data_IF_423808242454
#
_entry.id   IF_423808242454
#
_cell.length_a   1.000
_cell.length_b   1.000
_cell.length_c   1.000
_cell.angle_alpha   90.00
_cell.angle_beta   90.00
_cell.angle_gamma   90.00
#
_symmetry.space_group_name_H-M   'P 1'
#
loop_
_entity.id
_entity.type
_entity.pdbx_description
1 polymer ?
#
# COMPACT_ATOMS: atom_id res chain seq x y z
N UNK A 1 27.64 18.61 -9.03
CA UNK A 1 27.51 18.27 -7.84
C UNK A 1 26.00 17.51 -7.76
N UNK A 2 26.15 16.67 -6.83
CA UNK A 2 24.52 15.60 -6.59
C UNK A 2 23.72 16.17 -6.44
N UNK A 3 22.66 15.97 -7.10
CA UNK A 3 21.33 16.83 -6.68
C UNK A 3 20.36 16.39 -5.37
N UNK A 4 20.14 17.15 -4.83
CA UNK A 4 19.18 16.73 -3.51
C UNK A 4 17.66 16.30 -3.40
N UNK A 5 17.28 15.48 -3.04
CA UNK A 5 16.21 15.31 -2.89
C UNK A 5 15.57 15.57 -1.24
N UNK A 6 14.65 16.44 -0.81
CA UNK A 6 13.46 16.55 0.34
C UNK A 6 12.50 15.66 0.05
N UNK A 7 12.60 14.49 0.98
CA UNK A 7 11.37 13.63 1.24
C UNK A 7 10.16 14.07 2.27
N UNK A 8 9.10 14.32 2.14
CA UNK A 8 7.87 14.85 3.31
C UNK A 8 7.05 13.64 3.47
N UNK A 9 6.67 12.91 4.54
CA UNK A 9 5.86 12.04 4.46
C UNK A 9 5.92 11.64 6.17
N UNK A 10 4.55 10.72 6.51
CA UNK A 10 4.34 10.56 7.80
C UNK A 10 5.08 9.49 8.17
N UNK A 11 4.69 8.37 7.24
CA UNK A 11 5.82 6.66 7.43
C UNK A 11 6.47 6.73 6.65
N UNK A 12 8.07 5.73 7.12
CA UNK A 12 9.18 5.96 6.95
C UNK A 12 9.97 4.76 7.76
N UNK A 13 11.09 4.25 7.12
CA UNK A 13 12.03 3.13 8.03
C UNK A 13 11.38 3.56 9.37
N UNK A 14 11.69 2.57 10.10
CA UNK A 14 11.62 1.06 10.03
C UNK A 14 10.43 0.35 9.41
N UNK A 15 9.36 1.39 9.06
CA UNK A 15 8.19 0.45 9.27
C UNK A 15 8.08 -0.09 7.60
N UNK A 16 7.76 -1.63 7.59
CA UNK A 16 8.30 -2.38 6.04
C UNK A 16 7.15 -2.99 5.73
N UNK A 17 6.17 -2.09 5.77
CA UNK A 17 4.80 -2.15 5.33
C UNK A 17 4.06 -0.79 4.63
N UNK A 18 3.23 -1.06 3.68
CA UNK A 18 2.15 0.14 3.22
C UNK A 18 3.30 1.07 3.28
N UNK A 19 2.92 2.47 3.17
CA UNK A 19 3.29 3.70 2.67
C UNK A 19 5.12 3.75 3.06
N UNK A 20 4.79 3.15 4.91
CA UNK A 20 6.46 3.40 4.87
C UNK A 20 7.73 2.41 3.93
N UNK A 21 6.77 1.39 3.86
CA UNK A 21 7.75 0.44 2.66
C UNK A 21 8.64 1.00 1.62
N UNK A 22 6.94 1.39 0.68
CA UNK A 22 7.37 2.25 -0.36
C UNK A 22 8.24 3.71 -0.55
N UNK A 23 8.06 4.26 0.55
CA UNK A 23 9.01 5.56 0.93
C UNK A 23 10.33 5.45 0.81
N UNK A 24 10.66 4.47 1.59
CA UNK A 24 11.75 3.68 1.96
C UNK A 24 12.93 3.21 0.53
N UNK A 25 12.29 2.46 0.24
CA UNK A 25 12.88 1.97 -1.34
C UNK A 25 12.95 3.21 -1.81
N UNK A 26 12.00 3.53 -2.04
CA UNK A 26 12.05 5.10 -2.90
C UNK A 26 13.48 6.01 -2.83
N UNK A 27 13.50 6.36 -1.33
CA UNK A 27 14.33 7.23 -0.69
C UNK A 27 15.96 6.17 -1.20
N UNK A 28 16.08 4.83 -0.75
CA UNK A 28 16.84 3.76 -1.24
C UNK A 28 17.33 4.00 -2.72
N UNK A 29 16.24 3.68 -3.50
CA UNK A 29 16.72 3.91 -4.96
C UNK A 29 17.53 5.13 -5.38
N UNK A 30 16.90 6.58 -4.72
CA UNK A 30 17.59 7.92 -5.17
C UNK A 30 19.05 7.84 -5.16
N UNK A 31 19.27 7.02 -3.34
CA UNK A 31 20.70 7.24 -3.07
C UNK A 31 21.51 6.19 -3.51
N UNK A 32 21.06 5.19 -4.20
CA UNK A 32 21.58 4.29 -5.17
C UNK A 32 21.89 5.30 -6.28
N UNK A 33 21.71 5.86 -6.69
CA UNK A 33 21.34 6.69 -8.06
C UNK A 33 21.89 7.86 -7.79
N UNK A 34 22.86 8.18 -7.49
CA UNK A 34 23.55 9.12 -6.91
C UNK A 34 23.20 10.88 -6.43
N UNK A 35 21.70 10.20 -5.64
CA UNK A 35 21.38 11.54 -5.40
C UNK A 35 21.31 11.64 -3.67
N UNK A 36 21.63 12.90 -2.99
CA UNK A 36 21.13 13.20 -2.37
C UNK A 36 19.94 13.34 -1.30
N UNK A 37 19.90 12.26 -0.28
CA UNK A 37 18.85 11.84 0.02
C UNK A 37 18.40 12.65 1.36
N UNK A 38 17.40 13.59 2.14
CA UNK A 38 16.82 13.67 3.07
C UNK A 38 15.64 13.48 3.41
N UNK A 39 15.12 12.93 4.87
CA UNK A 39 13.42 13.16 4.97
C UNK A 39 13.48 13.67 6.00
N UNK A 40 11.92 14.28 5.75
CA UNK A 40 11.29 14.94 6.87
C UNK A 40 9.83 13.83 7.41
N UNK A 41 10.03 12.98 8.57
CA UNK A 41 9.22 11.76 8.79
C UNK A 41 8.69 11.88 10.26
N UNK A 42 7.60 11.07 10.79
CA UNK A 42 7.35 10.81 12.16
C UNK A 42 8.14 9.97 12.76
N UNK A 43 8.02 9.39 13.99
CA UNK A 43 8.43 8.24 14.08
C UNK A 43 7.23 6.71 14.31
N UNK A 44 8.56 5.79 14.35
CA UNK A 44 7.42 4.69 13.27
C UNK A 44 6.95 4.31 14.53
N UNK A 45 5.27 3.58 13.95
CA UNK A 45 3.88 3.37 14.95
C UNK A 45 3.21 2.66 14.21
N UNK A 46 3.35 2.41 12.77
CA UNK A 46 2.85 1.64 11.85
C UNK A 46 3.08 0.03 12.22
N UNK A 47 1.96 -0.98 11.78
CA UNK A 47 1.12 -0.68 11.83
C UNK A 47 0.07 -1.06 13.22
N UNK A 48 0.57 -1.20 14.18
CA UNK A 48 0.47 -1.30 15.57
C UNK A 48 -0.06 -0.07 16.55
N UNK A 49 0.45 0.68 15.84
CA UNK A 49 -0.28 2.27 16.72
C UNK A 49 0.40 2.48 17.74
N UNK A 50 1.33 2.09 18.06
CA UNK A 50 2.33 1.93 19.28
C UNK A 50 3.91 2.53 18.66
N UNK A 51 4.59 3.64 18.97
CA UNK A 51 5.60 3.94 18.96
C UNK A 51 6.74 2.78 19.07
N UNK A 52 7.58 2.19 18.08
CA UNK A 52 8.27 1.31 17.93
C UNK A 52 9.62 1.25 19.23
N UNK A 53 9.53 0.23 19.88
CA UNK A 53 10.76 0.01 21.52
C UNK A 53 11.87 0.81 21.28
N UNK A 54 12.48 0.73 20.13
CA UNK A 54 13.73 1.64 19.97
C UNK A 54 13.48 2.82 19.58
N UNK A 55 12.22 3.44 19.74
CA UNK A 55 12.22 5.11 19.54
C UNK A 55 11.69 5.69 20.96
N UNK A 56 11.30 4.63 21.69
CA UNK A 56 10.50 5.62 22.64
C UNK A 56 10.82 6.32 23.76
N UNK A 57 12.70 6.52 24.18
CA UNK A 57 13.14 7.02 24.64
C UNK A 57 13.77 8.02 23.95
N UNK A 58 13.95 8.37 22.73
CA UNK A 58 14.30 9.44 21.86
C UNK A 58 13.71 10.77 22.05
N UNK A 59 14.27 11.64 21.73
CA UNK A 59 14.07 13.09 21.99
C UNK A 59 12.78 13.32 20.88
N UNK A 60 11.95 14.33 21.41
CA UNK A 60 11.13 14.92 20.28
C UNK A 60 11.08 14.97 18.65
N UNK A 61 12.55 15.69 18.78
CA UNK A 61 12.75 16.18 17.63
C UNK A 61 14.35 15.28 17.40
N UNK A 62 14.30 14.03 16.27
CA UNK A 62 15.76 13.17 16.36
C UNK A 62 16.07 13.42 15.10
N UNK A 63 17.62 13.17 14.82
CA UNK A 63 17.99 12.91 13.90
C UNK A 63 19.23 11.56 13.65
N UNK A 64 18.73 10.52 12.82
CA UNK A 64 19.45 9.45 12.02
C UNK A 64 19.94 9.30 10.90
N UNK A 65 20.58 8.12 10.70
CA UNK A 65 20.85 8.27 9.04
C UNK A 65 21.11 6.35 9.44
N UNK A 66 20.29 6.26 7.38
CA UNK A 66 20.25 4.77 7.46
C UNK A 66 20.38 4.77 5.88
N UNK A 67 21.37 3.68 5.37
CA UNK A 67 21.45 3.43 4.06
C UNK A 67 21.68 4.94 3.28
N UNK A 68 22.86 5.75 3.93
CA UNK A 68 23.08 7.21 3.40
C UNK A 68 22.07 8.24 3.53
N UNK A 69 20.98 7.82 3.93
CA UNK A 69 19.91 9.23 4.06
C UNK A 69 19.52 9.70 5.48
N UNK A 70 19.37 11.04 5.57
CA UNK A 70 19.23 11.51 6.57
C UNK A 70 18.00 11.59 6.48
N UNK A 71 17.18 11.14 8.20
CA UNK A 71 16.12 11.43 8.67
C UNK A 71 16.25 12.24 9.50
N UNK A 72 15.22 12.93 9.31
CA UNK A 72 14.53 13.89 10.75
C UNK A 72 13.63 13.83 10.70
N UNK A 73 13.33 13.20 12.35
CA UNK A 73 11.50 12.60 12.99
C UNK A 73 11.47 13.61 13.55
N UNK A 74 9.84 13.76 14.20
CA UNK A 74 9.26 14.62 14.88
C UNK A 74 8.47 13.40 15.48
N UNK A 75 8.23 13.46 17.05
CA UNK A 75 7.64 12.32 17.67
C UNK A 75 6.05 13.31 17.85
N UNK A 76 5.31 12.20 17.23
CA UNK A 76 4.09 12.51 17.35
C UNK A 76 3.46 12.11 18.09
N UNK A 77 1.70 12.69 17.87
CA UNK A 77 0.52 12.08 19.08
C UNK A 77 0.55 10.65 18.09
N UNK A 78 0.48 9.46 18.79
CA UNK A 78 0.06 8.26 18.07
C UNK A 78 -1.21 7.54 19.23
N UNK A 79 -2.13 7.41 18.58
CA UNK A 79 -4.10 7.41 19.08
C UNK A 79 -3.47 6.07 19.64
N UNK A 80 -3.61 5.38 20.80
CA UNK A 80 -3.85 3.76 20.56
C UNK A 80 -4.84 3.30 20.09
N UNK A 81 -6.17 3.68 20.59
CA UNK A 81 -7.31 3.59 19.82
C UNK A 81 -7.66 4.73 18.73
N UNK A 82 -7.38 4.04 17.27
CA UNK A 82 -7.31 5.62 16.28
C UNK A 82 -9.31 5.43 15.50
N UNK A 83 -9.40 6.23 16.60
CA UNK A 83 -11.09 7.02 15.83
C UNK A 83 -10.64 8.27 15.22
N UNK A 84 -11.35 8.30 13.99
CA UNK A 84 -11.03 9.58 13.40
C UNK A 84 -11.12 10.65 13.83
N UNK A 85 -11.08 11.45 14.64
CA UNK A 85 -10.61 12.81 15.48
C UNK A 85 -9.44 12.36 15.47
N UNK A 86 -9.42 10.80 16.38
CA UNK A 86 -7.75 10.94 16.93
C UNK A 86 -6.92 10.80 15.63
N UNK A 87 -7.11 10.49 14.51
CA UNK A 87 -6.45 10.36 13.40
C UNK A 87 -5.97 11.85 12.96
N UNK A 88 -7.34 12.87 12.81
CA UNK A 88 -6.90 14.47 12.47
C UNK A 88 -5.96 15.26 13.52
N UNK A 89 -5.88 14.47 14.70
CA UNK A 89 -4.91 15.17 16.18
C UNK A 89 -3.70 14.39 15.36
N UNK A 90 -3.40 13.14 15.31
CA UNK A 90 -2.07 13.04 14.84
C UNK A 90 -1.72 13.41 13.85
N UNK A 91 -2.59 14.11 12.75
CA UNK A 91 -2.11 14.43 11.00
C UNK A 91 -1.75 15.80 11.76
N UNK A 92 -2.14 16.65 12.13
CA UNK A 92 -1.77 18.06 12.71
C UNK A 92 -0.98 18.40 13.42
N UNK A 93 -0.55 17.44 14.57
CA UNK A 93 0.82 17.02 15.66
C UNK A 93 1.81 16.73 14.61
N UNK A 94 1.80 16.07 14.01
CA UNK A 94 2.52 15.89 12.57
C UNK A 94 2.91 16.66 11.67
N UNK A 95 1.98 17.53 11.32
CA UNK A 95 1.99 18.58 10.43
C UNK A 95 3.13 19.55 11.01
N UNK A 96 2.44 19.59 12.31
CA UNK A 96 3.30 20.87 13.32
C UNK A 96 4.72 20.84 13.43
N UNK A 97 4.96 19.43 13.99
CA UNK A 97 6.68 19.60 13.71
C UNK A 97 7.56 18.93 12.99
N UNK A 98 6.93 18.43 11.33
CA UNK A 98 7.06 18.77 10.27
C UNK A 98 8.12 20.32 9.92
N UNK A 99 6.50 20.60 9.87
CA UNK A 99 6.86 22.38 9.36
C UNK A 99 8.11 23.16 10.52
N UNK A 100 8.01 23.01 12.05
CA UNK A 100 9.19 23.08 12.52
C UNK A 100 10.55 22.50 11.86
N UNK A 101 10.72 21.00 11.50
CA UNK A 101 11.64 20.50 11.39
C UNK A 101 12.19 21.17 9.39
N UNK A 102 11.24 21.64 8.65
CA UNK A 102 11.25 22.15 7.89
C UNK A 102 12.35 22.77 7.73
N UNK A 103 12.56 24.00 8.69
CA UNK A 103 13.57 25.05 8.95
C UNK A 103 14.96 24.34 8.71
N UNK A 104 15.31 22.99 9.21
CA UNK A 104 16.61 22.24 9.33
C UNK A 104 17.23 22.25 8.04
N UNK A 105 15.98 22.47 6.46
CA UNK A 105 16.12 22.14 5.06
C UNK A 105 16.65 23.52 4.34
N UNK A 106 18.31 23.77 4.55
CA UNK A 106 18.99 24.74 4.11
C UNK A 106 18.76 24.47 2.29
N UNK A 107 18.84 23.63 1.98
CA UNK A 107 18.88 22.87 0.20
C UNK A 107 18.30 21.98 -0.15
N UNK A 108 17.13 21.92 -1.38
CA UNK A 108 16.75 21.01 -1.94
C UNK A 108 16.66 21.60 -3.75
N UNK A 109 16.71 20.39 -3.87
CA UNK A 109 16.79 20.59 -5.44
C UNK A 109 15.11 20.40 -6.00
N UNK A 110 14.93 19.17 -5.18
CA UNK A 110 12.96 18.80 -5.16
C UNK A 110 12.39 18.14 -3.54
N UNK A 111 11.77 18.81 -3.96
CA UNK A 111 10.71 18.16 -2.52
C UNK A 111 9.74 17.09 -2.96
N UNK A 112 9.56 16.24 -2.49
CA UNK A 112 8.66 14.79 -3.01
C UNK A 112 8.05 14.73 -1.34
N UNK A 113 6.24 15.33 -1.75
CA UNK A 113 5.76 14.93 -0.67
C UNK A 113 4.75 13.94 -0.83
N UNK A 114 4.41 13.03 -0.07
CA UNK A 114 3.59 12.01 0.52
C UNK A 114 2.62 11.71 0.97
N UNK A 115 1.46 11.62 0.42
CA UNK A 115 -0.18 11.56 0.82
C UNK A 115 -0.78 10.19 1.41
N UNK A 116 -1.50 9.57 2.19
CA UNK A 116 -2.56 10.55 2.91
C UNK A 116 -1.50 11.79 3.96
N UNK A 117 -2.35 12.87 4.26
CA UNK A 117 -2.27 13.89 4.79
C UNK A 117 -2.01 14.93 4.01
N UNK A 118 -3.18 15.41 3.41
CA UNK A 118 -3.24 16.12 2.70
C UNK A 118 -2.46 17.72 3.46
N UNK A 119 -2.29 17.71 4.33
CA UNK A 119 -1.24 18.82 5.21
C UNK A 119 -0.05 18.46 4.82
N UNK A 120 0.57 17.40 4.82
CA UNK A 120 1.71 17.64 4.73
C UNK A 120 2.19 18.26 2.87
N UNK A 121 1.76 18.49 2.59
CA UNK A 121 1.57 19.34 1.14
C UNK A 121 2.02 20.93 1.62
N UNK A 122 1.56 21.39 2.72
CA UNK A 122 2.00 22.85 3.58
C UNK A 122 3.77 22.70 3.91
N UNK A 123 3.91 21.75 4.38
CA UNK A 123 5.53 21.49 4.73
C UNK A 123 6.22 21.49 3.43
N UNK A 124 5.74 20.50 2.51
CA UNK A 124 6.45 20.54 1.09
C UNK A 124 7.08 21.82 0.67
N UNK A 125 5.55 22.43 0.62
CA UNK A 125 4.99 24.28 -0.15
C UNK A 125 6.32 25.36 0.02
N UNK A 126 6.14 24.97 1.92
CA UNK A 126 7.25 25.82 2.28
C UNK A 126 8.47 25.53 2.11
N UNK A 127 9.40 24.38 1.94
CA UNK A 127 10.49 24.16 1.71
C UNK A 127 10.92 24.36 0.30
N UNK A 128 10.15 23.95 -0.66
CA UNK A 128 10.23 24.18 -2.32
C UNK A 128 10.48 26.06 -2.80
N UNK A 129 9.32 26.68 -1.44
CA UNK A 129 9.73 28.42 -1.67
C UNK A 129 10.79 28.69 -1.56
N UNK A 130 11.34 27.94 0.06
CA UNK A 130 12.24 28.74 0.92
C UNK A 130 13.55 28.52 0.14
N UNK A 131 13.78 26.91 -0.70
CA UNK A 131 15.03 26.78 -1.52
C UNK A 131 14.88 26.91 -2.75
N UNK A 132 13.69 27.56 -3.89
CA UNK A 132 13.59 27.48 -4.91
C UNK A 132 13.41 26.45 -5.49
N UNK A 133 13.32 24.99 -5.03
CA UNK A 133 12.80 24.06 -5.03
C UNK A 133 12.14 23.33 -6.04
N UNK A 134 11.54 22.99 -7.03
CA UNK A 134 10.63 22.22 -7.56
C UNK A 134 9.52 21.38 -6.31
N UNK A 135 8.25 20.95 -6.67
CA UNK A 135 7.26 20.25 -5.57
C UNK A 135 6.81 19.20 -6.22
N UNK A 136 7.01 18.04 -5.87
CA UNK A 136 6.28 17.01 -6.31
C UNK A 136 5.61 16.40 -5.27
N UNK A 137 4.13 15.97 -5.49
CA UNK A 137 3.46 15.47 -4.25
C UNK A 137 2.64 13.94 -5.08
N UNK A 138 2.89 13.08 -4.26
CA UNK A 138 2.70 11.93 -4.71
C UNK A 138 1.36 11.73 -3.71
N UNK A 139 0.59 10.85 -4.12
CA UNK A 139 -0.82 10.74 -3.68
C UNK A 139 -1.15 9.16 -3.94
N UNK A 140 -0.87 8.37 -2.22
CA UNK A 140 -1.41 6.94 -1.79
C UNK A 140 -2.60 7.00 -2.00
N UNK A 141 -3.59 7.64 -1.21
CA UNK A 141 -4.76 7.92 -0.73
C UNK A 141 -5.36 9.06 -0.73
N UNK A 142 -6.84 9.13 -1.12
CA UNK A 142 -7.66 10.36 -0.65
C UNK A 142 -8.28 10.44 0.32
N UNK A 143 -7.80 10.92 1.62
CA UNK A 143 -7.91 10.71 2.72
C UNK A 143 -9.53 11.27 2.84
N UNK A 144 -9.87 12.54 2.42
CA UNK A 144 -11.00 13.49 2.41
C UNK A 144 -12.50 12.21 1.81
N UNK A 145 -11.75 11.67 0.10
CA UNK A 145 -12.70 10.84 0.33
C UNK A 145 -13.29 9.82 1.01
N UNK A 146 -12.27 9.17 1.17
CA UNK A 146 -12.43 8.17 1.56
C UNK A 146 -12.93 8.01 3.44
N UNK A 147 -12.72 9.35 4.01
CA UNK A 147 -13.44 9.62 5.26
C UNK A 147 -15.35 9.92 4.31
N UNK A 148 -15.25 10.43 3.51
CA UNK A 148 -16.57 10.84 2.91
C UNK A 148 -17.45 9.34 2.44
N UNK A 149 -16.55 8.39 2.11
CA UNK A 149 -17.75 6.94 1.78
C UNK A 149 -18.07 6.08 3.16
N UNK A 150 -17.49 6.47 4.15
CA UNK A 150 -17.54 5.56 5.63
C UNK A 150 -18.69 6.14 6.29
N UNK A 151 -19.82 6.46 5.69
CA UNK A 151 -21.46 7.51 6.12
C UNK A 151 -21.31 8.04 7.43
N UNK A 152 -19.45 8.63 7.80
CA UNK A 152 -19.58 9.82 8.57
C UNK A 152 -20.14 11.33 8.51
N UNK A 153 -20.75 11.42 7.17
CA UNK A 153 -20.79 12.12 6.76
C UNK A 153 -22.41 12.99 7.26
N UNK A 154 -23.24 12.14 7.94
CA UNK A 154 -24.37 12.94 8.47
C UNK A 154 -24.71 14.43 8.19
N UNK A 155 -25.16 14.91 8.77
CA UNK A 155 -25.25 16.36 8.88
C UNK A 155 -24.19 17.18 8.46
N UNK A 156 -22.80 16.55 8.03
CA UNK A 156 -21.66 17.22 7.97
C UNK A 156 -20.98 18.20 6.06
N UNK A 157 -22.06 17.91 5.53
CA UNK A 157 -21.92 18.18 4.01
C UNK A 157 -21.15 19.70 3.84
N UNK A 158 -21.15 20.79 5.05
CA UNK A 158 -20.99 22.05 4.49
C UNK A 158 -19.51 21.40 5.08
N UNK A 159 -19.05 20.76 6.22
CA UNK A 159 -17.25 20.39 6.85
C UNK A 159 -16.71 19.85 5.27
N UNK A 160 -17.49 18.79 4.49
CA UNK A 160 -16.48 17.90 3.79
C UNK A 160 -16.35 19.37 2.73
N UNK A 161 -17.17 19.84 1.91
CA UNK A 161 -17.27 20.80 0.89
C UNK A 161 -15.78 22.05 0.89
N UNK A 162 -15.64 22.11 2.51
CA UNK A 162 -14.88 23.15 2.59
C UNK A 162 -13.28 22.28 2.73
N UNK A 163 -13.61 21.11 3.49
CA UNK A 163 -12.21 20.00 3.18
C UNK A 163 -11.80 19.75 1.82
N UNK A 164 -12.70 19.48 1.05
CA UNK A 164 -12.64 19.70 -0.48
C UNK A 164 -11.91 20.81 -1.15
N UNK A 165 -12.29 22.19 -0.69
CA UNK A 165 -12.19 23.62 -1.24
C UNK A 165 -10.57 23.29 -0.98
N UNK A 166 -9.99 22.88 0.65
CA UNK A 166 -8.64 23.05 0.91
C UNK A 166 -7.86 22.33 0.25
N UNK A 167 -8.45 20.64 0.18
CA UNK A 167 -7.96 20.01 -1.16
C UNK A 167 -6.94 20.43 -2.15
N UNK A 168 -8.04 21.14 -2.95
CA UNK A 168 -8.20 21.59 -4.21
C UNK A 168 -6.85 22.98 -3.88
N UNK A 169 -6.74 23.69 -3.22
CA UNK A 169 -6.21 24.60 -3.05
C UNK A 169 -4.68 24.13 -2.98
N UNK A 170 -4.65 23.36 -2.26
CA UNK A 170 -3.31 22.58 -1.89
C UNK A 170 -2.72 21.68 -3.35
N UNK A 171 -2.95 21.06 -3.72
CA UNK A 171 -3.32 20.56 -4.73
C UNK A 171 -2.82 21.22 -6.25
N UNK A 172 -2.90 22.72 -6.01
CA UNK A 172 -3.04 23.54 -7.20
C UNK A 172 -1.29 24.01 -6.78
N UNK A 173 -0.80 23.81 -5.93
CA UNK A 173 0.61 24.48 -5.40
C UNK A 173 1.73 23.44 -5.65
N UNK A 174 2.00 22.28 -6.21
CA UNK A 174 2.97 21.88 -6.74
C UNK A 174 3.13 21.89 -8.35
N UNK A 175 4.23 21.80 -8.77
CA UNK A 175 5.03 21.35 -9.77
C UNK A 175 4.48 20.31 -10.54
N UNK A 176 4.07 19.20 -10.36
CA UNK A 176 4.14 17.73 -10.43
C UNK A 176 2.95 17.06 -9.53
N UNK A 177 2.49 16.24 -10.02
CA UNK A 177 1.53 15.65 -8.52
C UNK A 177 1.28 14.27 -9.58
N UNK A 178 1.74 13.00 -8.46
CA UNK A 178 1.35 11.35 -9.23
C UNK A 178 0.74 10.79 -7.97
N UNK A 179 -0.26 9.85 -8.48
CA UNK A 179 -1.20 8.86 -7.79
C UNK A 179 -0.74 7.42 -8.44
N UNK A 180 -1.26 6.29 -7.50
CA UNK A 180 -0.80 4.66 -7.34
C UNK A 180 -1.76 4.30 -8.46
N UNK A 181 -2.77 4.85 -9.18
CA UNK A 181 -3.70 3.83 -10.03
C UNK A 181 -4.49 4.86 -11.22
N UNK A 182 -4.57 4.11 -12.35
CA UNK A 182 -5.16 5.04 -13.27
C UNK A 182 -6.78 5.90 -12.85
N UNK A 183 -7.85 4.73 -12.24
CA UNK A 183 -8.75 5.45 -11.58
C UNK A 183 -8.53 6.79 -10.55
N UNK A 184 -6.94 6.36 -9.64
CA UNK A 184 -6.89 7.99 -8.79
C UNK A 184 -6.13 8.92 -9.44
N UNK A 185 -5.43 8.66 -10.94
CA UNK A 185 -5.20 9.37 -11.86
C UNK A 185 -6.15 10.51 -12.59
N UNK A 186 -7.29 9.88 -12.94
CA UNK A 186 -8.65 10.24 -13.29
C UNK A 186 -9.22 11.42 -12.58
N UNK A 187 -9.27 10.87 -11.12
CA UNK A 187 -9.94 11.66 -10.23
C UNK A 187 -8.92 13.18 -9.68
N UNK A 188 -7.88 12.31 -9.75
CA UNK A 188 -6.75 13.74 -9.74
C UNK A 188 -7.15 14.44 -10.81
N UNK A 189 -6.82 14.28 -11.66
CA UNK A 189 -6.88 15.21 -13.24
C UNK A 189 -8.55 16.25 -12.93
N UNK A 190 -9.41 15.43 -12.37
CA UNK A 190 -10.96 16.31 -12.12
C UNK A 190 -10.78 17.29 -11.17
N UNK A 191 -10.39 17.04 -9.67
CA UNK A 191 -9.78 17.76 -8.70
C UNK A 191 -9.24 18.96 -9.43
N UNK A 192 -7.90 18.70 -10.31
CA UNK A 192 -7.24 19.57 -10.40
C UNK A 192 -7.65 20.45 -11.77
N UNK A 193 -8.41 19.82 -12.14
CA UNK A 193 -9.04 20.42 -13.39
C UNK A 193 -7.82 20.50 -14.52
N UNK A 194 -7.04 19.28 -14.70
CA UNK A 194 -6.07 19.01 -15.83
C UNK A 194 -4.90 20.33 -15.55
N UNK A 195 -4.73 21.19 -14.47
CA UNK A 195 -4.19 22.52 -14.48
C UNK A 195 -2.57 21.77 -14.36
N UNK A 196 -2.03 20.79 -14.19
CA UNK A 196 -0.68 20.19 -13.93
C UNK A 196 -0.29 19.00 -14.58
N UNK A 197 1.30 19.11 -14.91
CA UNK A 197 1.18 17.89 -14.88
C UNK A 197 1.11 16.48 -13.90
N UNK A 198 0.32 15.45 -14.17
CA UNK A 198 -0.01 14.71 -13.42
C UNK A 198 0.72 13.18 -13.75
N UNK A 199 1.10 12.28 -12.91
CA UNK A 199 1.78 11.22 -13.36
C UNK A 199 1.19 9.60 -12.87
N UNK A 200 1.17 8.48 -13.68
CA UNK A 200 1.33 7.40 -12.73
C UNK A 200 2.84 7.37 -12.40
N UNK A 201 2.54 6.92 -10.71
CA UNK A 201 3.41 6.12 -10.04
C UNK A 201 2.89 4.67 -9.10
N UNK A 202 2.93 3.58 -9.95
CA UNK A 202 2.19 2.50 -8.93
C UNK A 202 2.78 2.14 -7.80
N UNK A 203 2.52 1.56 -7.02
CA UNK A 203 3.31 0.45 -6.33
C UNK A 203 3.77 -0.54 -6.79
N UNK A 204 5.14 -0.86 -6.71
CA UNK A 204 5.67 -1.78 -7.01
C UNK A 204 6.46 -3.20 -6.18
N UNK A 205 6.76 -3.91 -6.89
CA UNK A 205 7.05 -5.23 -6.11
C UNK A 205 8.48 -5.70 -6.60
N UNK A 206 9.71 -6.05 -5.37
CA UNK A 206 11.18 -6.76 -5.70
C UNK A 206 10.71 -7.66 -6.14
N UNK A 207 10.58 -8.00 -7.40
CA UNK A 207 11.01 -9.29 -7.94
C UNK A 207 11.67 -10.61 -7.55
N UNK A 208 13.13 -9.48 -6.97
CA UNK A 208 13.87 -10.54 -6.78
C UNK A 208 13.89 -10.80 -5.23
N UNK A 209 13.53 -10.13 -4.75
CA UNK A 209 12.94 -10.39 -3.39
C UNK A 209 11.88 -11.67 -3.26
N UNK A 210 11.13 -11.09 -3.90
CA UNK A 210 9.60 -12.78 -3.79
C UNK A 210 9.68 -13.01 -5.37
N UNK A 211 10.69 -14.32 -5.42
CA UNK A 211 11.28 -14.96 -6.13
C UNK A 211 11.18 -16.68 -5.73
N UNK A 212 10.13 -17.47 -7.07
CA UNK A 212 10.12 -18.88 -6.68
C UNK A 212 11.03 -19.69 -6.52
N UNK A 213 12.32 -19.40 -7.16
CA UNK A 213 13.67 -20.29 -7.01
C UNK A 213 14.70 -19.89 -6.27
N UNK A 214 14.21 -19.26 -5.15
CA UNK A 214 14.93 -18.96 -4.39
C UNK A 214 14.07 -18.86 -2.73
N UNK A 215 12.54 -19.37 -2.94
CA UNK A 215 11.89 -20.04 -2.29
C UNK A 215 12.10 -20.83 -1.54
N UNK A 216 12.01 -21.17 -0.26
CA UNK A 216 12.09 -22.21 0.73
C UNK A 216 10.39 -22.79 1.44
N UNK A 217 10.15 -23.94 1.30
CA UNK A 217 8.71 -23.92 1.99
C UNK A 217 7.99 -23.57 3.18
N UNK A 218 7.17 -22.48 3.22
CA UNK A 218 7.35 -22.28 4.46
C UNK A 218 6.06 -22.54 5.57
N UNK A 219 6.60 -23.19 6.72
CA UNK A 219 6.02 -23.74 7.95
C UNK A 219 4.63 -23.73 7.92
N UNK A 220 4.13 -22.73 7.65
CA UNK A 220 2.43 -22.88 7.86
C UNK A 220 1.65 -23.13 6.26
N UNK A 221 2.79 -23.68 5.53
CA UNK A 221 1.86 -24.04 3.96
C UNK A 221 2.47 -25.18 3.57
N UNK A 222 3.40 -26.35 4.70
CA UNK A 222 3.66 -27.45 4.50
C UNK A 222 2.97 -28.80 5.13
N UNK A 223 2.11 -28.67 4.35
CA UNK A 223 0.78 -29.63 4.10
C UNK A 223 1.13 -30.69 3.24
N UNK A 224 0.73 -31.38 2.43
CA UNK A 224 0.63 -32.37 1.36
C UNK A 224 -0.61 -32.08 0.44
N UNK A 225 -1.69 -30.81 0.91
CA UNK A 225 -2.69 -30.73 0.56
C UNK A 225 -2.48 -29.50 -0.46
N UNK A 226 -3.45 -28.93 -1.49
CA UNK A 226 -3.48 -28.10 -2.22
C UNK A 226 -3.80 -27.19 -1.41
N UNK A 227 -2.77 -25.91 -0.94
CA UNK A 227 -2.37 -25.21 0.20
C UNK A 227 -3.49 -23.55 -0.57
N UNK A 228 -4.69 -22.85 -0.27
CA UNK A 228 -5.10 -21.83 -0.79
C UNK A 228 -5.09 -20.63 0.42
N UNK A 229 -3.54 -19.60 0.03
CA UNK A 229 -3.35 -18.62 1.01
C UNK A 229 -4.25 -17.44 0.77
N UNK A 230 -4.52 -16.92 1.80
CA UNK A 230 -5.13 -15.53 2.43
C UNK A 230 -3.62 -15.02 2.84
N UNK A 231 -3.25 -13.60 2.16
CA UNK A 231 -2.59 -12.69 3.12
C UNK A 231 -2.05 -11.48 3.12
N UNK A 232 -2.51 -10.89 4.35
CA UNK A 232 -2.63 -9.72 4.60
C UNK A 232 -3.89 -9.36 5.57
N UNK A 233 -3.93 -7.45 5.25
CA UNK A 233 -5.07 -7.41 6.33
C UNK A 233 -6.91 -7.25 6.84
N UNK A 234 -6.58 -8.29 7.50
CA UNK A 234 -8.43 -8.74 7.82
C UNK A 234 -9.19 -7.72 8.52
N UNK A 235 -9.85 -7.10 7.50
CA UNK A 235 -10.90 -5.76 7.79
C UNK A 235 -12.32 -5.71 6.69
N UNK A 236 -12.61 -4.91 7.20
CA UNK A 236 -14.50 -5.01 6.39
C UNK A 236 -14.40 -4.63 5.08
N UNK A 237 -13.13 -4.41 4.31
CA UNK A 237 -13.41 -4.03 3.22
C UNK A 237 -13.27 -5.79 2.20
N UNK A 238 -13.13 -6.66 2.74
CA UNK A 238 -13.05 -8.06 2.70
C UNK A 238 -14.07 -8.59 2.50
N UNK A 239 -15.18 -10.15 2.19
CA UNK A 239 -16.14 -10.55 1.99
C UNK A 239 -15.79 -11.64 2.73
N UNK A 240 -16.01 -11.54 4.14
CA UNK A 240 -15.52 -13.14 4.72
C UNK A 240 -16.75 -13.94 4.50
N UNK A 241 -18.10 -13.49 4.84
CA UNK A 241 -18.99 -13.92 4.46
C UNK A 241 -18.98 -15.21 3.37
N UNK A 242 -18.92 -14.87 2.14
CA UNK A 242 -18.36 -15.12 1.07
C UNK A 242 -17.27 -16.19 1.40
N UNK A 243 -16.20 -16.13 1.66
CA UNK A 243 -15.07 -16.95 1.84
C UNK A 243 -15.71 -17.80 3.02
N UNK A 244 -16.19 -17.88 4.21
CA UNK A 244 -17.04 -18.65 5.13
C UNK A 244 -17.78 -19.80 4.64
N UNK A 245 -18.76 -19.16 3.78
CA UNK A 245 -19.59 -19.83 2.61
C UNK A 245 -18.86 -21.55 1.87
N UNK A 246 -17.58 -20.29 1.20
CA UNK A 246 -16.94 -21.29 0.50
C UNK A 246 -16.35 -22.53 1.27
N UNK A 247 -15.89 -22.00 2.48
CA UNK A 247 -14.93 -22.92 3.09
C UNK A 247 -15.80 -24.09 3.85
N UNK A 248 -16.94 -23.77 4.13
CA UNK A 248 -18.15 -24.77 4.86
C UNK A 248 -18.54 -25.67 3.61
N UNK A 249 -18.82 -24.87 2.48
CA UNK A 249 -19.56 -26.05 1.60
C UNK A 249 -18.51 -26.38 0.79
N UNK A 250 -17.09 -26.50 0.80
CA UNK A 250 -15.89 -26.97 -0.09
C UNK A 250 -16.12 -28.77 0.29
N UNK A 251 -16.19 -29.62 -0.40
CA UNK A 251 -16.15 -30.91 -0.22
C UNK A 251 -14.63 -31.74 -0.33
N UNK A 252 -13.93 -30.76 -1.06
CA UNK A 252 -12.55 -31.60 -1.57
C UNK A 252 -11.37 -31.69 -0.45
N UNK A 253 -11.66 -32.49 0.66
CA UNK A 253 -10.73 -32.99 1.65
C UNK A 253 -8.89 -32.81 1.17
N UNK A 254 -8.83 -32.57 0.27
CA UNK A 254 -7.15 -32.03 -0.07
C UNK A 254 -7.04 -31.02 -0.38
N UNK A 255 -8.05 -30.12 0.36
CA UNK A 255 -7.77 -28.44 -0.47
C UNK A 255 -7.56 -27.90 1.28
N UNK A 256 -6.84 -27.32 1.31
CA UNK A 256 -6.40 -26.54 2.79
C UNK A 256 -6.58 -25.12 2.48
N UNK A 257 -7.26 -24.27 3.52
CA UNK A 257 -7.24 -22.47 3.55
C UNK A 257 -6.27 -22.28 4.52
N UNK A 258 -5.28 -21.44 4.50
CA UNK A 258 -4.32 -20.80 4.93
C UNK A 258 -4.73 -19.11 4.93
N UNK A 259 -4.94 -18.69 6.11
CA UNK A 259 -4.87 -17.44 6.58
C UNK A 259 -3.92 -17.14 7.41
N UNK A 260 -3.29 -15.87 6.93
CA UNK A 260 -2.37 -15.34 7.35
C UNK A 260 -2.64 -13.91 7.30
N UNK A 261 -2.59 -13.44 8.72
CA UNK A 261 -2.82 -11.68 8.72
C UNK A 261 -3.06 -11.22 10.25
N UNK A 262 -3.68 -9.96 9.85
CA UNK A 262 -4.24 -8.91 11.25
C UNK A 262 -5.14 -8.15 10.68
N UNK A 263 -5.62 -7.56 11.65
CA UNK A 263 -6.81 -6.73 11.49
C UNK A 263 -8.14 -6.49 12.39
N UNK A 264 -9.09 -5.46 11.85
CA UNK A 264 -9.82 -4.96 12.77
C UNK A 264 -11.43 -6.68 13.09
N UNK A 265 -10.86 -7.14 11.85
CA UNK A 265 -12.06 -8.50 12.12
C UNK A 265 -11.21 -9.72 12.33
N UNK A 266 -9.79 -9.55 12.43
CA UNK A 266 -9.20 -10.65 13.12
C UNK A 266 -9.65 -11.75 13.92
N UNK A 267 -10.33 -10.81 15.60
CA UNK A 267 -10.92 -11.75 16.46
C UNK A 267 -12.16 -12.37 15.54
N UNK A 268 -13.20 -12.02 15.40
CA UNK A 268 -14.17 -12.63 14.69
C UNK A 268 -14.35 -13.68 14.13
N UNK A 269 -13.13 -13.49 13.06
CA UNK A 269 -12.70 -14.41 11.81
C UNK A 269 -12.16 -15.47 12.73
N UNK A 270 -11.46 -15.21 13.64
CA UNK A 270 -10.24 -16.20 14.47
C UNK A 270 -11.72 -17.40 15.14
N UNK A 271 -12.48 -16.93 15.31
CA UNK A 271 -13.83 -17.46 15.98
C UNK A 271 -14.72 -17.87 15.36
N UNK A 272 -14.96 -17.67 13.65
CA UNK A 272 -15.83 -18.54 13.06
C UNK A 272 -15.29 -19.52 12.63
N UNK A 273 -13.58 -19.77 12.34
CA UNK A 273 -12.78 -20.69 11.80
C UNK A 273 -12.02 -21.68 12.74
N UNK A 274 -12.34 -21.39 13.51
CA UNK A 274 -11.80 -22.08 14.94
C UNK A 274 -12.27 -24.07 15.03
N UNK A 275 -13.21 -24.18 14.13
CA UNK A 275 -14.27 -25.94 14.49
C UNK A 275 -13.91 -26.03 12.88
N UNK A 276 -13.68 -25.80 12.24
CA UNK A 276 -13.04 -26.04 10.54
C UNK A 276 -11.97 -26.55 10.26
N UNK A 277 -11.41 -27.66 10.17
CA UNK A 277 -10.76 -28.74 9.61
C UNK A 277 -9.97 -28.79 8.07
N UNK A 278 -10.36 -27.97 7.33
CA UNK A 278 -9.74 -27.22 6.69
C UNK A 278 -8.92 -25.72 6.04
N UNK A 279 -9.34 -25.32 7.74
CA UNK A 279 -8.75 -24.07 7.16
C UNK A 279 -7.66 -23.42 8.91
N UNK A 280 -6.80 -23.06 8.46
CA UNK A 280 -5.96 -22.80 9.28
C UNK A 280 -5.12 -20.69 9.15
N UNK A 281 -4.97 -20.53 10.60
CA UNK A 281 -5.12 -19.06 10.77
C UNK A 281 -3.49 -19.02 11.23
N UNK A 282 -2.92 -17.94 11.14
CA UNK A 282 -1.64 -17.85 11.48
C UNK A 282 -1.42 -16.09 11.82
N UNK A 283 -0.51 -15.38 12.37
CA UNK A 283 -0.49 -14.40 12.92
C UNK A 283 0.57 -13.73 11.20
N UNK A 284 0.41 -12.36 11.24
CA UNK A 284 1.39 -12.02 10.10
C UNK A 284 2.90 -12.07 10.09
N UNK A 285 3.51 -12.54 9.50
CA UNK A 285 5.21 -12.94 8.88
C UNK A 285 5.54 -11.63 8.76
N UNK A 286 7.10 -12.11 9.34
CA UNK A 286 7.93 -10.55 9.15
C UNK A 286 8.10 -10.88 7.87
N UNK A 287 8.92 -9.59 7.32
CA UNK A 287 9.09 -9.39 5.66
C UNK A 287 10.07 -10.19 5.20
N UNK A 288 11.12 -10.29 5.80
CA UNK A 288 12.17 -11.42 5.33
C UNK A 288 11.39 -12.90 4.84
N UNK A 289 9.79 -13.13 5.77
CA UNK A 289 9.69 -14.55 5.32
C UNK A 289 8.40 -14.67 4.34
N UNK A 290 8.26 -13.53 3.53
CA UNK A 290 7.21 -13.42 2.68
C UNK A 290 7.37 -14.17 1.47
N UNK A 291 8.38 -14.11 1.34
CA UNK A 291 8.81 -14.84 0.01
C UNK A 291 8.27 -16.09 -0.01
N UNK A 292 9.26 -16.85 1.36
CA UNK A 292 8.53 -18.43 1.21
C UNK A 292 6.99 -18.48 1.60
N UNK A 293 6.35 -17.56 2.14
CA UNK A 293 5.25 -17.70 2.27
C UNK A 293 4.37 -18.05 0.78
N UNK A 294 4.59 -16.80 0.31
CA UNK A 294 3.85 -16.65 -0.67
C UNK A 294 3.96 -17.42 -2.18
N UNK A 295 5.14 -18.04 -1.80
CA UNK A 295 5.78 -18.84 -3.12
C UNK A 295 5.56 -20.22 -2.80
N UNK A 296 5.16 -20.39 -1.28
CA UNK A 296 4.70 -22.09 -0.48
C UNK A 296 3.18 -22.27 -0.64
N UNK A 297 2.40 -21.42 -1.16
CA UNK A 297 1.07 -21.16 -1.94
C UNK A 297 1.12 -22.16 -3.07
N UNK A 298 -0.51 -22.69 -3.47
CA UNK A 298 -0.61 -23.73 -4.95
C UNK A 298 -1.78 -22.34 -5.13
N UNK A 299 -2.60 -21.90 -5.20
CA UNK A 299 -3.27 -20.81 -5.09
C UNK A 299 -3.53 -19.56 -4.36
N UNK A 300 -3.66 -18.26 -4.32
CA UNK A 300 -4.05 -17.00 -3.75
C UNK A 300 -5.06 -16.96 -4.09
N UNK A 301 -5.70 -16.27 -2.56
CA UNK A 301 -7.66 -15.78 -2.79
C UNK A 301 -7.42 -14.03 -2.35
N UNK A 302 -8.13 -14.09 -2.38
CA UNK A 302 -8.48 -12.29 -2.36
C UNK A 302 -10.29 -12.23 -2.64
N UNK A 303 -10.63 -12.27 -1.55
CA UNK A 303 -12.43 -11.63 -1.37
C UNK A 303 -12.19 -10.11 -1.19
N UNK A 304 -12.87 -9.73 -2.13
CA UNK A 304 -13.47 -8.07 -1.78
C UNK A 304 -15.07 -8.09 -1.92
N UNK A 305 -15.62 -6.54 -1.07
CA UNK A 305 -16.87 -6.92 -1.45
C UNK A 305 -17.01 -6.20 -2.78
N UNK A 306 -18.38 -6.17 -3.15
CA UNK A 306 -18.68 -5.46 -4.50
C UNK A 306 -18.69 -3.89 -4.35
N UNK A 307 -19.05 -3.61 -3.37
CA UNK A 307 -19.04 -1.70 -3.10
C UNK A 307 -17.88 -1.35 -2.58
N UNK A 308 -16.56 -2.60 -2.86
CA UNK A 308 -15.36 -1.40 -2.86
C UNK A 308 -15.05 -1.09 -4.28
N UNK A 309 -14.97 0.64 -4.50
CA UNK A 309 -14.32 0.57 -5.62
C UNK A 309 -13.27 0.95 -5.28
N UNK A 310 -12.11 -0.03 -5.79
CA UNK A 310 -11.23 0.28 -5.41
C UNK A 310 -10.43 1.56 -6.18
N UNK A 311 -10.56 2.59 -5.45
CA UNK A 311 -9.83 3.90 -5.71
C UNK A 311 -8.26 3.83 -5.80
N UNK A 312 -7.95 2.45 -4.72
CA UNK A 312 -6.51 2.32 -4.08
C UNK A 312 -6.44 0.68 -4.69
N UNK A 313 -5.37 0.49 -5.78
CA UNK A 313 -4.74 -1.14 -6.08
C UNK A 313 -4.05 -1.63 -4.69
N UNK A 314 -4.79 -2.39 -4.44
CA UNK A 314 -4.39 -2.92 -3.17
C UNK A 314 -3.15 -3.89 -3.45
N UNK A 315 -2.22 -3.27 -3.00
CA UNK A 315 -0.60 -3.49 -2.95
C UNK A 315 -0.04 -5.66 -2.96
N UNK A 316 -0.96 -5.84 -2.07
CA UNK A 316 -0.99 -7.75 -2.12
C UNK A 316 -0.93 -8.29 -3.37
N UNK A 317 -1.84 -7.92 -4.34
CA UNK A 317 -1.59 -8.46 -5.25
C UNK A 317 -0.59 -8.41 -6.23
N UNK A 318 0.46 -7.54 -6.09
CA UNK A 318 1.81 -7.45 -6.46
C UNK A 318 2.59 -8.40 -6.43
N UNK A 319 2.60 -8.84 -4.81
CA UNK A 319 3.08 -9.96 -3.94
C UNK A 319 2.80 -11.69 -4.49
N UNK A 320 1.80 -11.42 -4.65
CA UNK A 320 0.64 -12.86 -5.40
C UNK A 320 1.10 -12.98 -6.62
N UNK A 321 1.26 -11.89 -7.36
CA UNK A 321 1.73 -12.11 -8.93
C UNK A 321 2.86 -12.36 -9.15
N UNK A 322 3.82 -12.01 -8.57
CA UNK A 322 5.50 -11.76 -7.80
C UNK A 322 5.84 -13.74 -7.75
N UNK A 323 4.82 -14.38 -6.81
CA UNK A 323 5.11 -15.45 -6.45
C UNK A 323 5.03 -16.31 -7.89
N UNK A 324 4.82 -16.41 -9.03
CA UNK A 324 4.23 -17.29 -9.84
C UNK A 324 3.25 -18.42 -9.44
N UNK A 325 2.40 -17.48 -8.69
CA UNK A 325 1.01 -18.31 -8.46
C UNK A 325 -0.50 -18.12 -8.80
N UNK A 326 -1.23 -18.97 -9.38
CA UNK A 326 -2.52 -18.04 -9.70
C UNK A 326 -3.27 -17.53 -8.76
N UNK A 327 -4.05 -16.63 -9.18
CA UNK A 327 -5.14 -15.90 -8.03
C UNK A 327 -6.49 -16.65 -8.00
N UNK A 328 -7.11 -16.38 -7.35
CA UNK A 328 -8.44 -16.43 -7.42
C UNK A 328 -8.69 -14.94 -6.71
N UNK A 329 -9.49 -14.13 -6.96
CA UNK A 329 -10.30 -12.68 -6.88
C UNK A 329 -11.50 -12.68 -7.21
N UNK A 330 -12.56 -12.12 -5.77
CA UNK A 330 -13.58 -11.70 -5.88
C UNK A 330 -13.83 -10.29 -5.99
N UNK A 331 -14.76 -9.17 -6.48
CA UNK A 331 -14.59 -8.12 -6.12
C UNK A 331 -15.56 -7.40 -7.26
N UNK A 332 -15.70 -6.03 -6.98
CA UNK A 332 -16.21 -4.93 -8.33
C UNK A 332 -15.28 -5.54 -9.36
N UNK A 333 -16.02 -5.79 -10.60
CA UNK A 333 -15.66 -5.77 -12.30
C UNK A 333 -15.03 -4.97 -12.88
N UNK A 334 -15.56 -3.52 -12.39
CA UNK A 334 -14.81 -2.22 -13.00
C UNK A 334 -13.39 -1.64 -12.18
N UNK A 335 -13.22 -2.83 -11.43
CA UNK A 335 -11.62 -2.58 -9.98
C UNK A 335 -10.57 -2.27 -11.00
N UNK A 336 -9.08 -1.71 -10.65
CA UNK A 336 -8.15 -1.98 -11.63
C UNK A 336 -7.51 -3.53 -11.34
N UNK A 337 -7.81 -3.91 -10.45
CA UNK A 337 -7.62 -5.45 -10.02
C UNK A 337 -7.97 -6.44 -11.06
N UNK A 338 -9.44 -6.51 -11.77
CA UNK A 338 -10.22 -7.38 -12.19
C UNK A 338 -9.40 -6.74 -13.87
N UNK A 339 -8.98 -5.85 -14.17
CA UNK A 339 -8.20 -5.42 -15.32
C UNK A 339 -6.88 -5.86 -15.50
N UNK A 340 -6.01 -6.04 -14.46
CA UNK A 340 -4.68 -6.27 -14.14
C UNK A 340 -4.75 -7.96 -14.54
N UNK A 341 -5.77 -8.69 -13.93
CA UNK A 341 -6.03 -9.98 -13.69
C UNK A 341 -6.00 -10.47 -15.04
N UNK A 342 -7.54 -10.00 -15.67
CA UNK A 342 -7.42 -9.88 -16.91
C UNK A 342 -6.58 -9.75 -17.98
N UNK A 343 -5.57 -8.91 -18.28
CA UNK A 343 -4.50 -8.70 -19.17
C UNK A 343 -3.62 -9.53 -18.78
N UNK A 344 -3.11 -9.66 -17.55
CA UNK A 344 -1.77 -10.57 -17.34
C UNK A 344 -2.33 -12.05 -17.34
N UNK A 345 -3.86 -11.79 -17.43
CA UNK A 345 -4.23 -14.18 -18.20
C UNK A 345 -3.60 -14.57 -16.40
N UNK A 346 -3.17 -14.09 -15.10
CA UNK A 346 -2.77 -14.47 -13.71
C UNK A 346 -3.33 -14.82 -13.32
N UNK A 347 -4.79 -15.55 -13.42
CA UNK A 347 -5.86 -15.97 -12.32
C UNK A 347 -7.27 -16.37 -12.78
N UNK A 348 -8.69 -16.30 -12.03
CA UNK A 348 -9.58 -15.98 -12.31
C UNK A 348 -10.16 -14.88 -11.25
N UNK A 349 -10.85 -13.72 -11.99
CA UNK A 349 -11.52 -12.78 -11.15
C UNK A 349 -12.78 -12.86 -11.35
N UNK A 350 -13.85 -13.05 -10.23
CA UNK A 350 -15.12 -13.44 -10.05
C UNK A 350 -15.73 -12.13 -9.56
N UNK A 351 -17.10 -11.80 -9.84
CA UNK A 351 -17.80 -10.99 -9.38
C UNK A 351 -18.31 -11.45 -8.05
N UNK A 352 -18.38 -11.20 -6.77
CA UNK A 352 -19.19 -11.77 -6.18
C UNK A 352 -20.35 -11.88 -6.04
N UNK A 353 -20.37 -13.45 -5.92
CA UNK A 353 -21.81 -14.22 -5.99
C UNK A 353 -22.04 -15.20 -5.21
N UNK A 354 -22.79 -16.44 -6.11
CA UNK A 354 -22.77 -17.42 -5.30
C UNK A 354 -21.07 -18.59 -4.82
N UNK A 355 -21.26 -18.40 -3.80
CA UNK A 355 -19.50 -19.63 -3.31
C UNK A 355 -19.87 -20.95 -4.04
N UNK A 356 -20.46 -21.31 -4.89
CA UNK A 356 -20.50 -22.26 -5.73
C UNK A 356 -19.73 -22.00 -6.91
N UNK A 357 -20.12 -20.56 -7.27
CA UNK A 357 -19.18 -20.22 -8.37
C UNK A 357 -17.40 -20.11 -8.47
N UNK A 358 -17.42 -19.60 -6.66
CA UNK A 358 -15.91 -19.74 -6.28
C UNK A 358 -15.41 -20.71 -6.56
N UNK A 359 -15.81 -21.95 -5.61
CA UNK A 359 -15.81 -23.25 -5.33
C UNK A 359 -15.32 -23.89 -6.72
N UNK A 360 -16.07 -23.68 -7.96
CA UNK A 360 -16.02 -24.38 -9.17
C UNK A 360 -14.40 -23.82 -9.80
N UNK A 361 -14.47 -22.78 -9.98
CA UNK A 361 -13.11 -21.84 -10.17
C UNK A 361 -12.24 -22.21 -9.18
N UNK A 362 -11.83 -22.72 -7.87
CA UNK A 362 -10.93 -23.46 -7.25
C UNK A 362 -10.68 -24.74 -7.78
N UNK A 363 -11.95 -25.30 -8.35
CA UNK A 363 -11.31 -26.61 -8.84
C UNK A 363 -10.47 -26.86 -9.88
N UNK A 364 -11.27 -25.90 -10.77
CA UNK A 364 -10.61 -25.67 -12.22
C UNK A 364 -8.90 -25.16 -12.13
N UNK A 365 -8.81 -24.22 -10.86
CA UNK A 365 -7.67 -24.24 -11.18
C UNK A 365 -6.55 -24.94 -10.04
N UNK A 366 -7.55 -25.87 -9.07
CA UNK A 366 -6.58 -27.23 -9.26
C UNK A 366 -6.37 -27.89 -9.80
N UNK A 367 -7.34 -27.90 -10.92
CA UNK A 367 -6.90 -28.71 -11.59
C UNK A 367 -6.20 -28.33 -13.00
N UNK A 368 -6.14 -27.10 -13.48
CA UNK A 368 -5.52 -26.75 -14.92
C UNK A 368 -5.35 -25.08 -14.33
N UNK A 369 -3.94 -24.55 -14.13
CA UNK A 369 -3.80 -23.50 -13.95
C UNK A 369 -2.89 -23.05 -14.49
N UNK A 370 -2.32 -24.05 -15.83
CA UNK A 370 -1.54 -23.70 -16.09
C UNK A 370 -0.85 -22.91 -16.98
N UNK A 371 0.59 -22.26 -16.60
CA UNK A 371 0.60 -20.79 -17.05
C UNK A 371 0.13 -19.68 -16.50
N UNK A 372 -0.99 -19.66 -15.59
CA UNK A 372 -1.65 -18.60 -14.86
C UNK A 372 -0.55 -17.56 -13.77
N UNK A 373 0.55 -18.99 -13.42
CA UNK A 373 1.06 -17.77 -12.49
C UNK A 373 2.37 -17.27 -13.14
N UNK A 374 2.92 -17.95 -13.63
CA UNK A 374 4.23 -17.73 -14.77
C UNK A 374 3.83 -15.98 -15.62
N UNK A 375 2.53 -15.97 -16.26
CA UNK A 375 1.60 -15.50 -16.89
C UNK A 375 2.05 -13.79 -15.80
N UNK A 376 0.98 -14.10 -14.63
CA UNK A 376 1.46 -13.34 -13.62
C UNK A 376 2.23 -12.83 -12.85
N UNK A 377 3.58 -13.83 -12.92
CA UNK A 377 4.98 -12.88 -12.81
C UNK A 377 5.58 -12.04 -13.76
N UNK A 378 5.59 -12.49 -15.28
CA UNK A 378 5.61 -11.83 -16.49
C UNK A 378 5.16 -10.44 -16.77
N UNK A 379 4.47 -10.73 -16.35
CA UNK A 379 3.08 -9.35 -16.35
C UNK A 379 3.60 -8.43 -14.81
N UNK A 380 3.77 -8.85 -13.98
CA UNK A 380 4.36 -7.78 -12.83
C UNK A 380 5.58 -7.59 -12.99
N UNK A 381 6.60 -8.65 -13.64
CA UNK A 381 8.01 -7.64 -14.00
C UNK A 381 8.27 -7.09 -15.21
N UNK A 382 7.11 -7.06 -15.70
CA UNK A 382 7.39 -6.02 -17.23
C UNK A 382 6.44 -4.60 -16.64
N UNK A 383 5.63 -4.78 -16.05
CA UNK A 383 4.58 -3.28 -15.40
C UNK A 383 4.85 -2.79 -13.91
N UNK A 384 5.14 -3.92 -13.01
CA UNK A 384 5.07 -3.22 -11.56
C UNK A 384 6.27 -3.42 -10.43
N UNK A 385 7.67 -4.38 -11.34
CA UNK A 385 8.98 -4.17 -11.07
C UNK A 385 9.60 -2.91 -10.21
N UNK A 386 10.25 -2.98 -9.06
CA UNK A 386 10.57 -1.76 -8.42
C UNK A 386 11.52 -1.41 -9.09
N UNK A 387 12.25 -2.16 -9.96
CA UNK A 387 13.66 -1.24 -10.87
C UNK A 387 12.86 -0.76 -12.05
N UNK A 388 11.60 -1.00 -13.17
CA UNK A 388 10.73 0.02 -14.12
C UNK A 388 10.31 0.76 -13.02
N UNK A 389 9.68 1.07 -12.32
CA UNK A 389 8.66 1.86 -11.80
C UNK A 389 9.76 3.14 -11.14
N UNK A 390 10.61 2.66 -10.53
CA UNK A 390 11.71 3.70 -10.11
C UNK A 390 12.77 4.57 -11.30
N UNK A 391 13.04 3.77 -12.05
CA UNK A 391 13.21 3.66 -12.96
C UNK A 391 12.74 4.99 -14.47
N UNK A 392 11.62 5.04 -14.40
CA UNK A 392 10.31 5.81 -14.64
C UNK A 392 10.35 6.96 -13.92
N UNK A 393 10.08 6.73 -12.64
CA UNK A 393 10.23 8.01 -11.34
C UNK A 393 11.44 8.31 -11.80
N UNK A 394 12.56 8.09 -11.70
CA UNK A 394 13.91 8.89 -11.84
C UNK A 394 14.16 9.52 -13.04
N UNK A 395 13.67 9.42 -14.46
CA UNK A 395 13.89 10.18 -15.71
C UNK A 395 12.53 10.80 -15.35
N UNK A 396 11.27 11.43 -14.90
CA UNK A 396 10.46 12.12 -14.87
C UNK A 396 11.03 13.36 -14.00
N UNK A 397 11.52 12.67 -12.59
CA UNK A 397 12.02 13.76 -11.34
C UNK A 397 13.34 14.71 -12.48
N UNK A 398 14.31 13.90 -12.89
CA UNK A 398 15.66 14.63 -14.01
C UNK A 398 14.87 15.57 -14.48
N UNK A 399 13.77 15.32 -15.35
CA UNK A 399 13.15 16.01 -16.55
C UNK A 399 12.70 17.38 -15.29
N UNK A 400 11.89 17.40 -14.38
CA UNK A 400 11.42 18.26 -13.33
C UNK A 400 12.33 19.31 -13.31
N UNK A 401 13.46 19.01 -12.79
CA UNK A 401 14.68 19.34 -11.88
C UNK A 401 15.71 19.88 -13.00
N UNK A 402 15.93 19.80 -13.92
CA UNK A 402 16.82 20.26 -14.98
C UNK A 402 15.88 21.34 -16.29
#
# INVERSE_FOLDING_TARGET
MKKKITIVGLNFYPEDTAIGLYSTQLAEYLVKNNFEVQVITGFPYYPTWKIAEKYKDKPKNYIEYHNGIKIIRYKQYIPGNPTFLKRIFLLLDFTFGAYKNSFKIKKTDLVFTVVPFTSSIIVGDRIAKKTKAKHWVHIQDFEFDAAAETNLVGNKKFLFRFLFWIEKKLLSKPHALSTISNAMLRKLNDKTKHKKPTYLLPNWVDVDNINPIKASVHPYLNSGKFKILYSGNIGEKQDWNLFLDVVKNIRNKDIEFVIVGSGAKKDWLQQQVKDLKNVSYYPPVPYAELNDLLCSADLHLLFQKNNVIDTVMPSKILGMMASAKPSLITGNQQSEVADIIKKSNGGIYLQPGSYNEVIQAILTLKNDSKNMGENARKYVKEHFSSGKVLNQFKTKLEKLIN
#
